data_IF_273494774637
#
_entry.id   IF_273494774637
#
_cell.length_a   1.000
_cell.length_b   1.000
_cell.length_c   1.000
_cell.angle_alpha   90.00
_cell.angle_beta   90.00
_cell.angle_gamma   90.00
#
_symmetry.space_group_name_H-M   'P 1'
#
loop_
_entity.id
_entity.type
_entity.pdbx_description
1 polymer ?
#
# COMPACT_ATOMS: atom_id res chain seq x y z
N UNK A 1 -23.04 -10.96 -24.20
CA UNK A 1 -22.34 -10.79 -22.89
C UNK A 1 -23.25 -11.20 -22.22
N UNK A 2 -22.61 -12.24 -21.33
CA UNK A 2 -23.92 -12.80 -20.36
C UNK A 2 -23.50 -11.84 -18.94
N UNK A 3 -24.40 -11.09 -18.57
CA UNK A 3 -24.21 -10.24 -16.84
C UNK A 3 -23.82 -11.37 -15.97
N UNK A 4 -22.47 -11.64 -15.40
CA UNK A 4 -22.32 -12.47 -14.34
C UNK A 4 -22.90 -11.78 -12.84
N UNK A 5 -23.98 -12.67 -13.26
CA UNK A 5 -24.56 -12.00 -11.77
C UNK A 5 -23.66 -12.94 -10.34
N UNK A 6 -23.19 -12.29 -9.86
CA UNK A 6 -22.70 -12.98 -8.64
C UNK A 6 -23.48 -13.15 -7.57
N UNK A 7 -23.05 -14.31 -7.06
CA UNK A 7 -24.33 -14.38 -5.76
C UNK A 7 -24.48 -13.88 -4.73
N UNK A 8 -25.39 -13.98 -4.16
CA UNK A 8 -25.59 -12.99 -2.57
C UNK A 8 -26.02 -13.94 -1.47
N UNK A 9 -25.05 -13.66 -0.51
CA UNK A 9 -25.15 -13.88 1.08
C UNK A 9 -26.21 -13.53 1.38
N UNK A 10 -27.54 -14.35 1.76
CA UNK A 10 -28.91 -13.82 2.20
C UNK A 10 -28.62 -13.46 3.46
N UNK A 11 -28.06 -12.40 3.94
CA UNK A 11 -27.86 -11.44 4.70
C UNK A 11 -28.22 -9.89 4.58
N UNK A 12 -29.21 -8.83 5.89
CA UNK A 12 -29.42 -7.97 5.37
C UNK A 12 -28.03 -6.95 5.46
N UNK A 13 -28.20 -5.87 4.55
CA UNK A 13 -27.04 -5.23 4.34
C UNK A 13 -27.30 -3.80 4.21
N UNK A 14 -26.31 -2.94 4.75
CA UNK A 14 -26.56 -1.34 5.86
C UNK A 14 -25.41 -0.94 5.00
N UNK A 15 -26.30 0.45 4.35
CA UNK A 15 -24.84 1.16 3.96
C UNK A 15 -25.43 2.61 4.47
N UNK A 16 -24.10 3.59 5.32
CA UNK A 16 -24.43 5.10 5.51
C UNK A 16 -23.65 5.87 4.57
N UNK A 17 -23.64 6.51 4.22
CA UNK A 17 -23.19 7.65 4.04
C UNK A 17 -23.48 9.16 3.77
N UNK A 18 -22.96 10.37 3.20
CA UNK A 18 -23.21 11.86 3.51
C UNK A 18 -24.72 11.95 2.83
N UNK A 19 -25.05 11.24 2.03
CA UNK A 19 -26.49 11.21 0.59
C UNK A 19 -26.99 10.49 1.63
N UNK A 20 -27.20 9.57 2.27
CA UNK A 20 -28.23 8.44 2.90
C UNK A 20 -27.97 7.92 2.99
N UNK A 21 -29.10 6.99 3.68
CA UNK A 21 -28.96 5.46 4.34
C UNK A 21 -29.68 4.31 3.55
N UNK A 22 -28.81 3.22 3.21
CA UNK A 22 -30.21 2.08 2.36
C UNK A 22 -29.67 0.87 2.90
N UNK A 23 -30.98 0.40 3.65
CA UNK A 23 -30.62 -1.01 3.77
C UNK A 23 -31.44 -2.39 2.94
N UNK A 24 -30.65 -3.49 2.92
CA UNK A 24 -30.93 -4.36 1.55
C UNK A 24 -31.64 -5.40 2.61
N UNK A 25 -33.21 -5.94 2.62
CA UNK A 25 -32.97 -7.49 3.21
C UNK A 25 -32.27 -8.56 2.83
N UNK A 26 -32.27 -9.51 3.57
CA UNK A 26 -31.36 -11.00 3.16
C UNK A 26 -31.86 -11.15 1.62
N UNK A 27 -33.12 -11.43 1.30
CA UNK A 27 -33.25 -11.86 -0.18
C UNK A 27 -34.26 -10.66 -0.83
N UNK A 28 -33.86 -9.65 -0.61
CA UNK A 28 -35.10 -8.36 -1.01
C UNK A 28 -34.30 -7.30 -2.34
N UNK A 29 -35.33 -6.09 -2.06
CA UNK A 29 -34.72 -4.78 -2.75
C UNK A 29 -33.69 -4.15 -1.65
N UNK A 30 -33.24 -3.14 -2.42
CA UNK A 30 -32.04 -2.16 -1.27
C UNK A 30 -33.72 -0.93 -1.09
N UNK A 31 -33.78 -0.46 -0.08
CA UNK A 31 -34.48 0.73 -0.02
C UNK A 31 -34.19 2.16 1.23
N UNK A 32 -34.33 2.91 0.49
CA UNK A 32 -33.91 4.39 1.95
C UNK A 32 -34.31 4.04 3.74
N UNK A 33 -33.31 4.12 4.43
CA UNK A 33 -34.13 4.04 5.79
C UNK A 33 -33.90 5.42 6.43
N UNK A 34 -34.72 5.66 7.47
CA UNK A 34 -34.27 6.47 8.70
C UNK A 34 -33.09 5.90 9.34
N UNK A 35 -32.25 6.68 10.04
CA UNK A 35 -31.23 6.37 11.00
C UNK A 35 -31.49 5.32 12.30
N UNK A 36 -32.66 5.72 12.31
CA UNK A 36 -33.64 5.15 13.69
C UNK A 36 -33.96 3.56 13.08
N UNK A 37 -34.40 3.09 11.92
CA UNK A 37 -34.89 1.59 11.41
C UNK A 37 -33.29 1.29 10.78
N UNK A 38 -31.96 1.99 10.37
CA UNK A 38 -30.83 1.61 10.46
C UNK A 38 -30.00 0.77 11.58
N UNK A 39 -30.15 1.68 12.89
CA UNK A 39 -30.08 1.48 14.02
C UNK A 39 -30.54 0.28 14.28
N UNK A 40 -31.90 0.27 14.55
CA UNK A 40 -32.93 -0.99 14.93
C UNK A 40 -32.50 -2.17 13.78
N UNK A 41 -32.26 -2.55 12.63
CA UNK A 41 -31.93 -3.25 12.02
C UNK A 41 -30.65 -3.62 12.14
N UNK A 42 -29.46 -3.12 12.37
CA UNK A 42 -28.64 -3.55 12.98
C UNK A 42 -28.28 -4.23 14.56
N UNK A 43 -29.59 -4.17 15.65
CA UNK A 43 -29.59 -4.27 16.42
C UNK A 43 -30.45 -5.88 16.86
N UNK A 44 -31.18 -6.01 16.01
CA UNK A 44 -32.02 -7.05 15.65
C UNK A 44 -31.39 -8.24 15.10
N UNK A 45 -30.78 -8.17 13.83
CA UNK A 45 -29.96 -9.05 13.14
C UNK A 45 -28.60 -9.05 12.90
N UNK A 46 -27.64 -9.98 12.80
CA UNK A 46 -25.93 -9.57 12.15
C UNK A 46 -26.11 -9.06 10.53
N UNK A 47 -26.07 -7.52 11.12
CA UNK A 47 -26.16 -6.44 9.33
C UNK A 47 -25.04 -6.82 8.49
N UNK A 48 -25.01 -6.57 7.31
CA UNK A 48 -23.56 -7.29 6.26
C UNK A 48 -23.34 -5.18 6.52
N UNK A 49 -22.05 -5.09 7.15
CA UNK A 49 -21.87 -3.65 6.52
C UNK A 49 -20.28 -3.48 6.20
N UNK A 50 -19.33 -2.64 5.66
CA UNK A 50 -18.67 -2.08 5.48
C UNK A 50 -18.13 -0.68 6.18
N UNK A 51 -16.70 -1.19 7.23
CA UNK A 51 -16.12 -0.09 7.76
C UNK A 51 -17.06 0.27 8.61
N UNK A 52 -17.45 -0.76 9.97
CA UNK A 52 -18.16 -0.33 10.97
C UNK A 52 -18.05 0.85 11.36
N UNK A 53 -17.01 1.54 12.25
CA UNK A 53 -16.85 2.77 12.59
C UNK A 53 -17.23 3.72 11.70
N UNK A 54 -16.79 3.67 10.65
CA UNK A 54 -17.51 4.57 9.80
C UNK A 54 -18.74 4.62 9.93
N UNK A 55 -19.83 3.73 9.87
CA UNK A 55 -20.74 3.60 10.05
C UNK A 55 -21.99 4.32 11.09
N UNK A 56 -21.22 3.55 12.09
CA UNK A 56 -21.30 3.90 12.87
C UNK A 56 -21.12 5.44 13.43
N UNK A 57 -20.41 6.13 13.14
CA UNK A 57 -20.55 7.81 13.10
C UNK A 57 -21.43 8.47 12.36
N UNK A 58 -21.60 7.48 11.48
CA UNK A 58 -22.74 8.41 10.07
C UNK A 58 -24.27 8.18 10.66
N UNK A 59 -24.30 7.15 11.31
CA UNK A 59 -25.65 7.06 12.42
C UNK A 59 -25.77 7.79 13.43
N UNK A 60 -24.39 8.01 13.88
CA UNK A 60 -24.80 8.35 15.70
C UNK A 60 -25.10 7.28 16.43
N UNK A 61 -24.27 6.27 15.91
CA UNK A 61 -24.34 4.88 16.82
C UNK A 61 -23.12 4.23 17.49
N UNK A 62 -22.29 4.71 18.45
CA UNK A 62 -21.15 4.56 18.51
C UNK A 62 -20.58 2.72 18.70
N UNK A 63 -21.42 1.94 19.13
CA UNK A 63 -21.46 0.00 19.16
C UNK A 63 -21.97 -0.20 18.41
N UNK A 64 -21.78 0.43 17.13
CA UNK A 64 -22.62 -0.89 15.85
C UNK A 64 -22.01 -2.24 15.48
N UNK A 65 -22.66 -3.13 15.94
CA UNK A 65 -22.47 -4.36 15.77
C UNK A 65 -22.82 -4.72 14.64
N UNK A 66 -22.30 -5.73 13.61
CA UNK A 66 -22.18 -6.74 12.53
C UNK A 66 -21.42 -7.02 11.87
N UNK A 67 -21.66 -7.45 10.92
CA UNK A 67 -20.47 -8.28 10.14
C UNK A 67 -20.13 -7.52 9.17
N UNK A 68 -18.86 -6.61 9.54
CA UNK A 68 -17.86 -5.56 8.79
C UNK A 68 -16.85 -6.73 7.61
N UNK A 69 -17.44 -6.61 6.61
CA UNK A 69 -16.80 -7.33 5.38
C UNK A 69 -14.50 -7.31 5.38
N UNK A 70 -14.54 -5.94 5.88
CA UNK A 70 -13.22 -5.82 5.67
C UNK A 70 -12.46 -6.52 6.82
N UNK A 71 -13.04 -6.83 7.78
CA UNK A 71 -12.85 -8.11 8.97
C UNK A 71 -12.46 -9.76 7.89
N UNK A 72 -13.92 -9.59 7.02
CA UNK A 72 -13.81 -11.32 6.71
C UNK A 72 -12.84 -11.27 5.74
N UNK A 73 -12.36 -9.88 4.66
CA UNK A 73 -11.89 -9.65 3.48
C UNK A 73 -10.18 -10.20 4.48
N UNK A 74 -9.90 -9.42 5.82
CA UNK A 74 -8.58 -9.71 6.44
C UNK A 74 -8.06 -11.00 6.49
N UNK A 75 -9.30 -12.00 7.07
CA UNK A 75 -9.56 -13.16 7.55
C UNK A 75 -8.97 -13.86 6.33
N UNK A 76 -9.67 -13.90 5.15
CA UNK A 76 -9.73 -14.34 3.82
C UNK A 76 -8.27 -14.51 2.96
N UNK A 77 -8.12 -13.17 3.26
CA UNK A 77 -7.43 -12.57 2.32
C UNK A 77 -5.90 -11.65 3.29
N UNK A 78 -5.35 -12.54 4.23
CA UNK A 78 -4.43 -11.65 5.20
C UNK A 78 -3.31 -11.08 4.21
N UNK A 79 -2.80 -10.37 4.57
CA UNK A 79 -1.48 -9.22 4.36
C UNK A 79 -2.08 -8.78 3.29
N UNK A 80 -3.57 -8.92 2.45
CA UNK A 80 -3.63 -8.06 0.99
C UNK A 80 -4.18 -6.71 1.78
N UNK A 81 -3.87 -5.75 0.48
CA UNK A 81 -4.28 -4.33 0.96
C UNK A 81 -6.08 -4.09 0.11
N UNK A 82 -6.43 -3.59 0.64
CA UNK A 82 -8.25 -2.67 0.36
C UNK A 82 -8.25 -2.09 0.22
N UNK A 83 -8.77 -0.79 -0.33
CA UNK A 83 -9.13 0.66 0.30
C UNK A 83 -10.33 0.57 0.48
N UNK A 84 -10.43 0.51 1.90
CA UNK A 84 -11.70 0.54 3.02
C UNK A 84 -13.14 0.91 2.23
N UNK A 85 -13.33 1.71 1.23
CA UNK A 85 -14.82 1.76 0.45
C UNK A 85 -15.57 0.56 -0.58
N UNK A 86 -16.23 0.66 -1.02
CA UNK A 86 -17.21 0.40 -1.53
C UNK A 86 -16.40 -0.17 -3.03
N UNK A 87 -16.26 0.70 -3.85
CA UNK A 87 -15.45 0.31 -4.69
C UNK A 87 -13.99 0.07 -4.78
N UNK A 88 -13.49 0.04 -3.16
CA UNK A 88 -12.06 -0.32 -3.27
C UNK A 88 -12.45 -1.77 -2.92
N UNK A 89 -13.32 -2.29 -2.46
CA UNK A 89 -13.86 -4.08 -2.00
C UNK A 89 -14.17 -4.61 -3.45
N UNK A 90 -15.05 -3.42 -4.24
CA UNK A 90 -15.47 -4.09 -5.50
C UNK A 90 -14.18 -4.54 -6.30
N UNK A 91 -13.34 -3.24 -6.40
CA UNK A 91 -11.91 -3.62 -7.01
C UNK A 91 -10.98 -5.11 -6.96
N UNK A 92 -11.25 -5.21 -5.13
CA UNK A 92 -10.32 -6.11 -5.16
C UNK A 92 -10.80 -7.53 -5.01
N UNK A 93 -11.99 -7.62 -5.29
CA UNK A 93 -12.86 -8.93 -5.47
C UNK A 93 -13.51 -8.97 -6.85
N UNK A 94 -12.81 -8.33 -7.72
CA UNK A 94 -13.40 -8.27 -9.55
C UNK A 94 -14.81 -7.86 -9.71
N UNK A 95 -15.60 -8.02 -8.44
CA UNK A 95 -16.99 -6.64 -8.72
C UNK A 95 -17.44 -5.80 -9.08
N UNK A 96 -18.44 -5.63 -10.06
CA UNK A 96 -18.91 -4.60 -11.02
C UNK A 96 -18.91 -3.35 -9.55
N UNK A 97 -18.25 -2.05 -9.72
CA UNK A 97 -18.27 -1.04 -8.96
C UNK A 97 -19.82 -0.44 -8.86
N UNK A 98 -20.50 -0.14 -7.85
CA UNK A 98 -21.89 0.55 -7.78
C UNK A 98 -21.51 2.07 -8.30
N UNK A 99 -22.75 2.44 -8.92
CA UNK A 99 -22.72 3.31 -10.07
C UNK A 99 -23.67 4.34 -8.65
N UNK A 100 -24.40 3.88 -7.48
CA UNK A 100 -24.60 4.90 -6.54
C UNK A 100 -24.91 4.42 -5.36
N UNK A 101 -25.43 5.03 -4.46
CA UNK A 101 -25.17 4.59 -3.08
C UNK A 101 -26.15 3.48 -2.62
N UNK A 102 -27.08 3.29 -3.00
CA UNK A 102 -28.54 2.98 -3.19
C UNK A 102 -27.87 0.92 -4.06
N UNK A 103 -27.16 1.43 -4.63
CA UNK A 103 -26.09 -0.28 -5.13
C UNK A 103 -25.50 -0.76 -4.32
N UNK A 104 -24.89 0.09 -3.23
CA UNK A 104 -23.87 -0.57 -2.26
C UNK A 104 -24.28 -1.66 -1.43
N UNK A 105 -25.29 -2.03 -0.52
CA UNK A 105 -26.04 -2.65 -0.45
C UNK A 105 -25.78 -4.31 -0.75
N UNK A 106 -26.53 -4.26 -2.31
CA UNK A 106 -26.31 -5.11 -3.21
C UNK A 106 -24.61 -5.96 -3.57
N UNK A 107 -23.72 -4.91 -3.73
CA UNK A 107 -22.40 -5.08 -3.48
C UNK A 107 -22.04 -5.57 -2.35
N UNK A 108 -22.69 -5.52 -0.86
CA UNK A 108 -22.03 -5.58 0.34
C UNK A 108 -22.05 -7.69 0.29
N UNK A 109 -23.91 -7.78 -0.17
CA UNK A 109 -24.10 -9.37 -0.13
C UNK A 109 -23.18 -10.07 -1.70
N UNK A 110 -23.04 -9.25 -2.40
CA UNK A 110 -22.29 -10.12 -3.78
C UNK A 110 -20.41 -10.42 -3.06
N UNK A 111 -19.96 -9.77 -1.89
CA UNK A 111 -19.08 -9.55 -1.64
C UNK A 111 -18.85 -10.42 -0.84
N UNK A 112 -19.11 -10.59 0.23
CA UNK A 112 -19.99 -11.80 1.38
C UNK A 112 -19.60 -12.68 0.82
N UNK A 113 -20.49 -13.25 -0.42
CA UNK A 113 -20.63 -14.50 -1.16
C UNK A 113 -19.53 -14.84 -1.96
N UNK A 114 -18.67 -14.02 -2.23
CA UNK A 114 -17.34 -14.30 -3.38
C UNK A 114 -16.60 -14.61 -1.73
N UNK A 115 -16.53 -14.01 -0.43
CA UNK A 115 -15.62 -13.99 0.16
C UNK A 115 -15.47 -15.34 0.80
N UNK A 116 -16.89 -16.26 0.57
CA UNK A 116 -17.47 -17.47 1.31
C UNK A 116 -16.76 -18.02 0.43
N UNK A 117 -17.17 -18.34 -0.86
CA UNK A 117 -16.68 -19.68 -2.11
C UNK A 117 -15.58 -19.19 -1.92
N UNK A 118 -14.90 -18.12 -1.61
CA UNK A 118 -13.61 -18.41 -1.86
C UNK A 118 -12.59 -19.16 -1.05
N UNK A 119 -13.34 -19.26 0.49
CA UNK A 119 -13.01 -19.96 1.68
C UNK A 119 -13.18 -21.96 1.12
N UNK A 120 -14.03 -21.84 0.35
CA UNK A 120 -14.68 -23.60 -0.26
C UNK A 120 -13.70 -23.91 -1.35
N UNK A 121 -13.07 -23.18 -1.91
CA UNK A 121 -12.01 -23.43 -3.10
C UNK A 121 -11.13 -24.02 -2.72
N UNK A 122 -10.11 -25.41 -3.54
CA UNK A 122 -9.44 -26.36 -3.23
C UNK A 122 -7.81 -25.17 -3.66
N UNK A 123 -7.88 -24.58 -4.41
CA UNK A 123 -6.90 -23.77 -4.96
C UNK A 123 -6.69 -22.33 -3.67
N UNK A 124 -7.68 -22.35 -2.82
CA UNK A 124 -7.30 -21.19 -1.63
C UNK A 124 -6.14 -21.28 -1.13
N UNK A 125 -5.03 -20.30 -1.74
CA UNK A 125 -3.37 -19.99 -1.20
C UNK A 125 -3.57 -19.91 0.00
N UNK A 126 -4.85 -19.31 1.22
CA UNK A 126 -4.47 -18.59 2.40
C UNK A 126 -5.67 -20.13 3.24
N UNK A 127 -5.47 -21.10 2.90
CA UNK A 127 -6.13 -22.09 3.70
C UNK A 127 -5.44 -22.79 4.70
N UNK A 128 -4.15 -23.01 4.42
CA UNK A 128 -3.86 -23.30 5.22
C UNK A 128 -3.56 -22.82 6.56
N UNK A 129 -3.92 -23.69 8.00
CA UNK A 129 -4.45 -22.58 9.21
C UNK A 129 -5.01 -21.58 9.29
N UNK A 130 -5.83 -21.68 8.30
CA UNK A 130 -7.08 -20.82 8.52
C UNK A 130 -8.37 -21.69 9.28
N UNK A 131 -8.49 -23.02 9.45
CA UNK A 131 -9.37 -23.97 10.34
C UNK A 131 -9.24 -23.32 11.78
N UNK A 132 -7.55 -23.50 12.01
CA UNK A 132 -6.85 -23.48 13.69
C UNK A 132 -7.50 -21.64 13.58
N UNK A 133 -7.12 -20.72 12.89
CA UNK A 133 -7.31 -19.70 13.36
C UNK A 133 -9.01 -19.31 13.71
N UNK A 134 -9.66 -19.68 13.26
CA UNK A 134 -10.89 -19.60 13.07
C UNK A 134 -11.73 -20.27 14.45
N UNK A 135 -11.03 -21.83 14.71
CA UNK A 135 -11.56 -22.08 15.84
C UNK A 135 -10.73 -20.93 17.16
N UNK A 136 -10.04 -20.13 16.63
CA UNK A 136 -9.41 -18.86 18.08
C UNK A 136 -10.13 -18.21 17.80
N UNK A 137 -10.99 -17.79 16.75
CA UNK A 137 -11.78 -16.28 16.73
C UNK A 137 -13.07 -16.64 17.21
N UNK A 138 -13.98 -17.94 16.97
CA UNK A 138 -14.39 -17.96 17.43
C UNK A 138 -14.92 -18.51 19.15
N UNK A 139 -13.84 -18.51 19.54
CA UNK A 139 -13.02 -18.74 21.15
C UNK A 139 -13.52 -17.29 21.99
N UNK A 140 -13.09 -16.22 20.53
CA UNK A 140 -12.97 -14.79 20.83
C UNK A 140 -14.44 -13.78 20.74
N UNK A 141 -15.33 -14.63 20.29
CA UNK A 141 -17.15 -14.39 19.97
C UNK A 141 -16.48 -13.60 18.52
N UNK A 142 -15.38 -13.66 17.62
CA UNK A 142 -15.81 -12.97 16.38
C UNK A 142 -16.54 -13.17 16.20
N UNK A 143 -17.61 -11.69 15.18
CA UNK A 143 -19.10 -12.27 14.70
C UNK A 143 -19.40 -13.08 13.68
N UNK A 144 -18.32 -12.77 12.54
CA UNK A 144 -17.74 -14.17 11.35
C UNK A 144 -17.50 -15.37 11.58
N UNK A 145 -17.18 -15.62 12.49
CA UNK A 145 -16.63 -17.08 13.42
C UNK A 145 -17.98 -18.29 12.72
N UNK A 146 -18.98 -18.20 13.26
CA UNK A 146 -20.19 -18.81 13.24
C UNK A 146 -20.61 -18.77 11.26
N UNK A 147 -20.72 -17.69 10.77
CA UNK A 147 -21.14 -17.90 9.70
C UNK A 147 -19.96 -18.35 8.51
N UNK A 148 -18.65 -18.38 8.90
CA UNK A 148 -17.64 -18.81 7.85
C UNK A 148 -17.30 -20.45 8.59
N UNK A 149 -17.81 -20.93 9.50
CA UNK A 149 -17.63 -22.34 10.21
C UNK A 149 -18.00 -23.46 8.94
N UNK A 150 -18.92 -23.39 8.31
CA UNK A 150 -19.42 -24.25 7.16
C UNK A 150 -19.00 -24.45 6.50
N UNK A 151 -18.02 -23.31 6.00
CA UNK A 151 -17.16 -22.76 4.66
C UNK A 151 -15.55 -23.19 4.69
N UNK A 152 -15.47 -23.65 6.21
CA UNK A 152 -13.86 -24.19 6.76
C UNK A 152 -14.20 -25.38 6.75
N UNK A 153 -13.24 -26.61 5.55
CA UNK A 153 -13.12 -27.81 6.08
C UNK A 153 -12.09 -28.03 7.09
N UNK A 154 -12.39 -29.12 7.83
CA UNK A 154 -11.44 -29.30 9.03
C UNK A 154 -10.13 -30.64 8.41
N UNK A 155 -9.07 -29.55 8.66
CA UNK A 155 -7.98 -30.40 7.79
C UNK A 155 -8.04 -31.83 8.51
N UNK A 156 -7.31 -32.94 7.69
CA UNK A 156 -7.28 -34.20 8.11
C UNK A 156 -5.93 -34.70 8.79
N UNK A 157 -5.05 -33.72 8.97
CA UNK A 157 -3.74 -33.59 9.82
C UNK A 157 -3.54 -32.07 9.98
N UNK A 158 -2.75 -32.44 11.03
CA UNK A 158 -2.23 -31.40 11.59
C UNK A 158 -1.28 -30.30 11.04
N UNK A 159 -1.94 -29.12 10.53
CA UNK A 159 -1.20 -28.20 9.26
C UNK A 159 0.16 -27.34 10.29
N UNK A 160 0.89 -27.15 9.59
CA UNK A 160 2.83 -26.34 10.45
C UNK A 160 2.39 -25.03 10.48
N UNK A 161 2.27 -24.80 11.58
CA UNK A 161 1.93 -23.08 11.81
C UNK A 161 2.63 -21.93 11.24
N UNK A 162 2.02 -21.23 10.62
CA UNK A 162 2.64 -20.03 9.91
C UNK A 162 4.06 -19.58 9.71
N UNK A 163 4.17 -19.07 11.12
CA UNK A 163 5.72 -18.88 11.25
C UNK A 163 6.24 -19.76 10.72
N UNK A 164 6.74 -21.09 10.38
CA UNK A 164 7.41 -22.00 10.71
C UNK A 164 7.57 -21.89 8.67
N UNK A 165 6.74 -21.62 7.84
CA UNK A 165 6.91 -21.36 6.22
C UNK A 165 7.63 -19.69 5.92
N UNK A 166 7.41 -18.62 7.28
CA UNK A 166 8.06 -17.62 6.69
C UNK A 166 9.71 -17.90 6.39
N UNK A 167 10.75 -17.41 5.82
CA UNK A 167 11.92 -17.57 5.98
C UNK A 167 12.50 -16.68 6.87
N UNK A 168 13.83 -17.55 7.46
CA UNK A 168 14.22 -16.92 8.80
C UNK A 168 14.84 -15.70 8.50
N UNK A 169 14.17 -14.75 8.72
CA UNK A 169 15.03 -13.07 8.91
C UNK A 169 16.37 -13.01 9.99
N UNK A 170 17.59 -13.00 8.90
CA UNK A 170 19.20 -12.57 9.81
C UNK A 170 19.29 -11.25 9.49
N UNK A 171 19.72 -10.72 10.85
CA UNK A 171 20.36 -9.43 10.75
C UNK A 171 21.66 -8.93 10.21
N UNK A 172 21.16 -8.81 8.75
CA UNK A 172 22.45 -8.14 7.99
C UNK A 172 23.79 -7.52 8.53
N UNK A 173 24.80 -8.04 8.60
CA UNK A 173 25.85 -7.28 8.92
C UNK A 173 25.85 -5.87 8.81
N UNK A 174 26.35 -4.94 9.54
CA UNK A 174 26.33 -3.75 9.33
C UNK A 174 27.51 -3.74 7.98
N UNK A 175 26.74 -2.87 7.35
CA UNK A 175 27.33 -1.99 6.19
C UNK A 175 28.51 -1.43 6.22
N UNK A 176 29.76 -2.07 5.19
CA UNK A 176 30.99 -1.52 5.13
C UNK A 176 30.74 0.25 5.43
N UNK A 177 32.36 1.01 5.91
CA UNK A 177 31.64 2.05 5.37
C UNK A 177 31.84 2.85 3.81
N UNK A 178 31.50 3.73 3.43
CA UNK A 178 31.44 4.18 2.01
C UNK A 178 32.92 4.24 1.50
N UNK A 179 33.57 3.44 0.40
CA UNK A 179 34.86 4.11 0.04
C UNK A 179 34.84 5.78 0.07
N UNK A 180 36.65 5.96 0.28
CA UNK A 180 37.12 7.30 -0.13
C UNK A 180 37.50 7.40 -1.49
N UNK A 181 36.32 7.91 -2.49
CA UNK A 181 36.27 8.67 -4.00
C UNK A 181 36.70 9.85 -4.47
N UNK A 182 37.67 10.03 -5.08
CA UNK A 182 37.62 11.52 -5.63
C UNK A 182 36.89 11.38 -7.37
N UNK A 183 36.05 12.02 -8.05
CA UNK A 183 35.40 11.96 -8.69
C UNK A 183 35.93 13.04 -9.68
N UNK A 184 36.56 12.83 -11.43
CA UNK A 184 36.87 13.73 -11.79
C UNK A 184 35.88 14.55 -12.17
N UNK A 185 36.01 15.74 -13.08
CA UNK A 185 35.21 16.72 -13.60
C UNK A 185 34.80 16.44 -15.13
N UNK A 186 35.43 15.64 -15.89
CA UNK A 186 35.18 14.74 -16.49
C UNK A 186 34.21 13.92 -16.64
N UNK A 187 33.88 12.53 -15.50
CA UNK A 187 33.38 12.01 -15.36
C UNK A 187 31.92 12.16 -15.02
N UNK A 188 32.27 13.62 -13.79
CA UNK A 188 31.00 13.86 -14.03
C UNK A 188 30.39 14.74 -14.35
N UNK A 189 30.65 15.50 -15.76
CA UNK A 189 30.34 15.68 -17.14
C UNK A 189 29.62 15.04 -17.97
N UNK A 190 30.28 14.11 -17.86
CA UNK A 190 29.91 12.74 -19.03
C UNK A 190 28.17 11.92 -18.28
N UNK A 191 28.61 12.30 -16.93
CA UNK A 191 27.57 11.51 -15.98
C UNK A 191 26.02 12.48 -16.19
N UNK A 192 26.52 14.06 -16.22
CA UNK A 192 25.79 14.67 -16.27
C UNK A 192 24.94 14.78 -18.03
N UNK A 193 25.76 14.47 -18.65
CA UNK A 193 25.02 14.67 -20.41
C UNK A 193 24.19 13.11 -20.71
N UNK A 194 24.75 12.24 -19.71
CA UNK A 194 24.16 11.26 -20.28
C UNK A 194 22.87 11.35 -19.74
N UNK A 195 22.38 11.89 -18.43
CA UNK A 195 21.15 12.20 -17.33
C UNK A 195 20.40 12.83 -18.18
N UNK A 196 21.11 14.35 -19.01
CA UNK A 196 20.01 14.58 -19.63
C UNK A 196 19.35 14.11 -20.91
N UNK A 197 20.41 13.24 -21.39
CA UNK A 197 20.17 12.69 -22.57
C UNK A 197 20.19 13.52 -24.13
N UNK A 198 20.33 12.63 -25.34
CA UNK A 198 20.57 13.41 -26.48
C UNK A 198 19.76 14.45 -27.07
N UNK A 199 20.46 15.27 -27.46
CA UNK A 199 19.59 16.82 -27.61
C UNK A 199 19.35 17.46 -26.57
N UNK A 200 19.57 17.59 -25.57
CA UNK A 200 19.82 18.36 -24.62
C UNK A 200 20.71 19.74 -24.30
N UNK A 201 20.33 21.02 -24.40
CA UNK A 201 21.36 22.13 -24.60
C UNK A 201 22.34 21.80 -23.22
N UNK A 202 23.42 22.01 -23.80
CA UNK A 202 24.78 22.16 -22.80
C UNK A 202 24.49 23.29 -22.25
N UNK A 203 24.47 23.25 -20.88
CA UNK A 203 23.83 24.41 -20.11
C UNK A 203 25.24 24.78 -18.65
N UNK A 204 26.14 25.70 -19.04
CA UNK A 204 27.41 25.86 -18.48
C UNK A 204 27.19 26.05 -16.61
N UNK A 205 26.36 26.45 -16.24
CA UNK A 205 25.60 26.90 -15.19
C UNK A 205 25.33 25.13 -14.19
N UNK A 206 24.88 24.80 -15.14
CA UNK A 206 24.42 23.28 -14.82
C UNK A 206 25.42 22.24 -14.61
N UNK A 207 26.53 22.96 -15.25
CA UNK A 207 27.83 21.72 -15.11
C UNK A 207 28.47 22.16 -13.98
N UNK A 208 28.97 23.42 -14.23
CA UNK A 208 29.57 24.44 -12.53
C UNK A 208 28.72 23.87 -11.65
N UNK A 209 27.52 24.02 -11.68
CA UNK A 209 26.97 22.98 -10.35
C UNK A 209 26.82 22.05 -10.15
N UNK A 210 26.57 20.94 -10.78
CA UNK A 210 27.75 19.28 -10.90
C UNK A 210 28.54 19.30 -10.18
N UNK A 211 30.12 20.01 -10.94
CA UNK A 211 31.08 20.01 -10.42
C UNK A 211 31.29 20.56 -8.94
N UNK A 212 30.60 21.83 -8.44
CA UNK A 212 30.75 22.62 -7.24
C UNK A 212 29.73 21.22 -6.29
N UNK A 213 28.84 20.53 -6.70
CA UNK A 213 28.03 19.31 -6.07
C UNK A 213 29.11 18.60 -5.47
N UNK A 214 29.60 17.90 -6.57
CA UNK A 214 30.99 16.94 -6.68
C UNK A 214 32.10 16.73 -5.05
N UNK A 215 32.47 18.11 -5.14
CA UNK A 215 33.10 18.28 -4.19
C UNK A 215 32.54 17.90 -2.61
N UNK A 216 31.31 17.80 -2.55
CA UNK A 216 31.16 17.50 -1.34
C UNK A 216 31.17 15.96 -0.64
N UNK A 217 31.33 14.97 -1.65
CA UNK A 217 31.92 13.72 -1.93
C UNK A 217 33.30 13.72 -1.97
N UNK A 218 34.04 14.28 -1.93
CA UNK A 218 35.44 14.48 -1.94
C UNK A 218 36.12 13.58 -0.60
N UNK A 219 37.02 13.29 0.10
CA UNK A 219 37.56 12.49 1.14
C UNK A 219 37.64 13.64 2.18
N UNK A 220 37.35 13.69 3.52
CA UNK A 220 37.42 14.66 4.48
C UNK A 220 38.74 14.34 4.71
N UNK A 221 39.52 15.49 4.88
CA UNK A 221 40.67 15.77 5.68
C UNK A 221 40.89 15.49 7.41
N UNK A 222 39.90 15.34 7.86
CA UNK A 222 40.26 15.54 8.90
C UNK A 222 38.79 14.94 9.43
N UNK A 223 38.32 14.19 10.64
CA UNK A 223 37.30 13.90 11.41
C UNK A 223 36.78 14.70 11.99
N UNK A 224 35.35 14.56 11.56
CA UNK A 224 34.09 15.44 12.03
C UNK A 224 34.20 16.80 10.75
N UNK A 225 34.87 16.80 10.56
CA UNK A 225 34.87 18.24 9.36
C UNK A 225 34.03 17.40 8.22
N UNK A 226 32.65 17.69 7.91
CA UNK A 226 32.10 17.03 6.61
C UNK A 226 32.24 18.93 5.65
N UNK A 227 32.21 17.90 3.96
CA UNK A 227 32.54 19.37 3.40
C UNK A 227 30.60 19.71 3.12
N UNK A 228 30.65 21.00 3.07
CA UNK A 228 29.07 21.46 3.16
C UNK A 228 30.07 22.55 2.11
N UNK A 229 28.48 22.31 1.06
CA UNK A 229 28.29 23.27 0.09
C UNK A 229 26.79 24.00 -0.05
N UNK A 230 26.84 25.48 -0.02
CA UNK A 230 25.63 25.90 -0.34
C UNK A 230 25.37 26.57 -1.30
N UNK A 231 24.69 26.16 -2.32
CA UNK A 231 24.14 26.65 -3.37
C UNK A 231 23.41 27.29 -4.23
N UNK A 232 23.02 28.42 -4.44
CA UNK A 232 22.14 28.75 -5.11
C UNK A 232 21.93 28.63 -6.33
N UNK A 233 20.45 27.93 -7.35
CA UNK A 233 20.21 27.66 -8.46
C UNK A 233 19.31 28.13 -9.23
N UNK A 234 19.20 28.75 -10.12
CA UNK A 234 17.47 29.66 -10.78
C UNK A 234 17.15 28.57 -10.92
N UNK A 235 15.44 28.90 -11.22
CA UNK A 235 14.78 28.36 -11.84
C UNK A 235 14.64 27.40 -12.71
N UNK A 236 14.66 26.35 -13.41
CA UNK A 236 15.01 25.72 -14.92
C UNK A 236 16.78 25.55 -15.37
N UNK A 237 17.75 25.53 -14.29
CA UNK A 237 18.48 24.82 -14.63
C UNK A 237 18.88 23.70 -14.54
N UNK A 238 17.81 22.90 -13.70
CA UNK A 238 18.36 21.02 -14.07
C UNK A 238 18.51 20.67 -12.77
N UNK A 239 18.32 21.72 -11.89
CA UNK A 239 18.92 21.00 -9.96
C UNK A 239 18.98 19.62 -9.88
N UNK A 240 17.84 19.22 -9.85
CA UNK A 240 17.58 17.64 -10.02
C UNK A 240 19.03 17.16 -10.47
N UNK A 241 19.35 16.94 -11.44
CA UNK A 241 20.23 16.25 -12.14
C UNK A 241 21.96 17.12 -12.00
N UNK A 242 21.85 18.08 -11.80
CA UNK A 242 23.04 18.42 -11.31
C UNK A 242 23.68 18.17 -9.72
N UNK A 243 22.53 17.98 -9.32
CA UNK A 243 23.01 16.80 -7.85
C UNK A 243 23.32 15.60 -7.63
N UNK A 244 22.40 15.07 -8.88
CA UNK A 244 22.03 13.51 -9.87
C UNK A 244 23.42 13.05 -9.69
N UNK A 245 23.74 13.56 -11.24
CA UNK A 245 25.04 13.21 -11.90
C UNK A 245 26.17 12.93 -10.77
N UNK A 246 26.92 13.68 -10.11
CA UNK A 246 28.03 13.45 -9.53
C UNK A 246 27.97 12.59 -8.16
N UNK A 247 26.43 12.67 -7.48
CA UNK A 247 25.80 11.79 -6.41
C UNK A 247 25.73 9.98 -6.90
N UNK A 248 25.40 10.07 -8.22
CA UNK A 248 25.25 8.52 -9.03
C UNK A 248 26.38 7.79 -8.80
N UNK A 249 27.53 8.67 -9.42
CA UNK A 249 28.99 7.82 -9.42
C UNK A 249 29.23 7.82 -8.46
N UNK A 250 29.47 8.94 -7.34
CA UNK A 250 29.81 8.52 -5.86
C UNK A 250 29.41 7.05 -5.38
N UNK A 251 27.68 7.55 -5.30
CA UNK A 251 27.44 5.88 -4.97
C UNK A 251 27.75 4.83 -5.08
N UNK A 252 28.30 4.45 -6.88
CA UNK A 252 28.51 3.22 -7.28
C UNK A 252 29.90 3.19 -6.79
N UNK A 253 30.70 4.13 -6.78
CA UNK A 253 32.18 4.12 -7.01
C UNK A 253 32.57 3.79 -5.43
N UNK A 254 31.86 4.30 -4.16
CA UNK A 254 32.02 4.26 -3.03
C UNK A 254 30.98 3.48 -2.36
N UNK A 255 30.04 2.52 -2.98
CA UNK A 255 29.24 1.63 -1.96
C UNK A 255 28.59 2.19 -0.94
N UNK A 256 28.41 4.11 -0.96
CA UNK A 256 27.64 4.53 -0.44
C UNK A 256 26.56 4.90 -0.77
N UNK A 257 25.20 5.81 0.62
CA UNK A 257 24.63 5.79 0.21
C UNK A 257 24.03 7.34 0.51
N UNK A 258 23.17 7.96 -0.55
CA UNK A 258 23.30 9.30 -0.80
C UNK A 258 21.51 9.26 -0.17
N UNK A 259 21.58 10.48 0.21
CA UNK A 259 19.93 10.95 0.85
C UNK A 259 19.63 12.31 0.75
N UNK A 260 18.70 12.68 -0.28
CA UNK A 260 18.00 13.44 -1.02
C UNK A 260 16.99 13.92 -0.30
N UNK A 261 16.73 15.21 0.56
CA UNK A 261 15.64 15.84 1.31
C UNK A 261 14.95 16.66 0.80
N UNK A 262 13.35 16.93 0.75
CA UNK A 262 12.56 17.80 -0.03
C UNK A 262 11.82 18.21 0.53
N UNK A 263 11.19 19.35 0.34
CA UNK A 263 10.00 19.86 0.88
C UNK A 263 8.60 19.22 0.99
N UNK A 264 8.21 18.89 0.33
CA UNK A 264 7.04 18.29 -0.36
C UNK A 264 7.13 16.73 -1.12
N UNK A 265 6.07 16.37 -0.58
CA UNK A 265 5.38 14.62 -1.03
C UNK A 265 5.71 14.96 -2.71
N UNK A 266 5.17 16.03 -3.26
CA UNK A 266 5.20 16.20 -4.77
C UNK A 266 6.38 16.33 -5.41
N UNK A 267 7.21 17.09 -4.96
CA UNK A 267 8.93 16.98 -5.24
C UNK A 267 9.57 15.38 -4.51
N UNK A 268 9.22 15.46 -4.08
CA UNK A 268 9.53 13.57 -3.97
C UNK A 268 9.04 12.68 -4.99
N UNK A 269 7.94 12.81 -5.50
CA UNK A 269 7.82 11.88 -6.70
C UNK A 269 8.29 12.32 -7.87
N UNK A 270 8.22 13.60 -8.25
CA UNK A 270 9.24 14.13 -9.29
C UNK A 270 10.73 13.75 -9.62
N UNK A 271 11.24 13.66 -8.03
CA UNK A 271 12.38 13.42 -7.89
C UNK A 271 12.67 11.68 -7.81
N UNK A 272 11.86 11.37 -7.67
CA UNK A 272 11.82 10.20 -7.95
C UNK A 272 11.47 9.75 -9.13
N UNK A 273 10.82 10.23 -9.87
CA UNK A 273 11.17 10.02 -11.25
C UNK A 273 12.35 10.28 -12.30
N UNK A 274 12.98 11.10 -11.95
CA UNK A 274 14.42 12.23 -12.30
C UNK A 274 15.34 11.16 -11.73
N UNK A 275 15.35 10.14 -10.87
CA UNK A 275 16.36 9.10 -10.15
C UNK A 275 16.15 8.10 -11.17
N UNK A 276 15.92 7.51 -11.70
CA UNK A 276 15.49 6.71 -12.68
C UNK A 276 16.64 6.53 -14.25
N UNK A 277 16.63 7.91 -14.21
CA UNK A 277 17.76 8.40 -15.57
C UNK A 277 19.11 7.51 -14.68
N UNK A 278 19.44 7.58 -13.28
CA UNK A 278 20.61 7.80 -13.00
C UNK A 278 20.65 6.18 -12.19
N UNK A 279 19.45 5.47 -11.80
CA UNK A 279 19.58 3.70 -11.70
C UNK A 279 18.42 3.41 -12.11
N UNK A 280 18.70 2.04 -12.27
CA UNK A 280 17.89 1.06 -13.35
C UNK A 280 16.42 0.94 -12.01
N UNK A 281 15.43 0.58 -12.48
CA UNK A 281 14.22 0.18 -11.74
C UNK A 281 14.68 -0.58 -10.59
N UNK A 282 15.70 -1.93 -10.84
CA UNK A 282 15.90 -2.80 -10.16
C UNK A 282 17.21 -3.26 -10.10
N UNK A 283 17.90 -3.42 -9.20
CA UNK A 283 19.40 -4.13 -9.19
C UNK A 283 19.30 -5.23 -9.28
N UNK A 284 20.88 -6.30 -10.07
CA UNK A 284 21.02 -7.66 -10.47
C UNK A 284 19.88 -8.82 -9.21
N UNK A 285 19.96 -8.42 -7.78
CA UNK A 285 19.68 -8.68 -6.63
C UNK A 285 17.98 -8.68 -6.65
N UNK A 286 17.09 -7.82 -7.42
CA UNK A 286 15.45 -7.54 -7.32
C UNK A 286 15.47 -6.26 -6.32
N UNK A 287 16.87 -5.51 -5.58
CA UNK A 287 15.96 -4.66 -4.61
C UNK A 287 16.50 -3.60 -5.57
N UNK A 288 15.48 -2.43 -5.53
CA UNK A 288 15.22 -1.10 -5.47
C UNK A 288 16.54 -0.25 -5.64
N UNK A 289 17.28 0.31 -6.14
CA UNK A 289 18.33 0.79 -5.82
C UNK A 289 17.87 2.42 -4.95
N UNK A 290 16.76 3.05 -5.19
CA UNK A 290 16.19 4.37 -4.88
C UNK A 290 14.90 3.90 -4.21
N UNK A 291 14.89 4.48 -2.80
CA UNK A 291 13.93 4.05 -1.95
C UNK A 291 13.62 4.99 -1.21
N UNK A 292 11.91 5.39 -0.68
CA UNK A 292 11.19 6.86 -0.64
C UNK A 292 10.84 6.32 0.78
N UNK A 293 11.51 7.19 1.74
CA UNK A 293 11.07 6.99 3.39
C UNK A 293 10.30 8.70 3.54
N UNK A 294 9.30 8.20 4.53
CA UNK A 294 8.22 9.09 5.06
C UNK A 294 8.13 8.77 6.37
N UNK A 295 7.52 9.96 7.18
CA UNK A 295 6.88 9.46 8.55
C UNK A 295 6.05 8.05 8.58
N UNK A 296 5.72 7.69 9.53
CA UNK A 296 5.59 5.93 10.12
C UNK A 296 4.03 6.49 9.88
N UNK A 297 3.42 7.70 10.02
CA UNK A 297 1.75 8.25 9.63
C UNK A 297 1.42 8.07 8.00
N UNK A 298 2.59 7.63 7.33
CA UNK A 298 1.97 7.40 5.80
C UNK A 298 1.82 6.01 5.29
N UNK A 299 2.16 5.17 6.44
CA UNK A 299 2.58 3.72 5.96
C UNK A 299 1.23 3.00 7.42
N UNK A 300 0.60 2.27 6.36
CA UNK A 300 -0.48 1.71 7.48
C UNK A 300 0.43 0.30 8.48
N UNK A 301 -0.03 0.27 9.28
CA UNK A 301 0.63 -0.41 10.94
C UNK A 301 -0.41 -1.78 10.66
#
# INVERSE_FOLDING_TARGET
MAVFVASTLPLPALHASHAGTWLRDANGSTRGCSKGEAIMAAADTPVLLLNAPLVATRLGYPDLSGLDLLELFAFVHPARFCVPTPKGLAHVLDLPEPESDDAVPLLLQQAGAVLLETCEREDWAERAGAWSALQSLMRLRWPWAQVLAPHIARPQQAEKWLFSRLPEWDDSPERAQPAQVTLADSEIDSQLEYLTGAGAERREGQRAYARAVARIFAPRRERGQPHLLLAQAGTGIGKTLGYLAPASLWATASHGTVWVSTFTKNLQRQLRGEARRAWPEKRADGSRPVVVRKGRENYLC
#
